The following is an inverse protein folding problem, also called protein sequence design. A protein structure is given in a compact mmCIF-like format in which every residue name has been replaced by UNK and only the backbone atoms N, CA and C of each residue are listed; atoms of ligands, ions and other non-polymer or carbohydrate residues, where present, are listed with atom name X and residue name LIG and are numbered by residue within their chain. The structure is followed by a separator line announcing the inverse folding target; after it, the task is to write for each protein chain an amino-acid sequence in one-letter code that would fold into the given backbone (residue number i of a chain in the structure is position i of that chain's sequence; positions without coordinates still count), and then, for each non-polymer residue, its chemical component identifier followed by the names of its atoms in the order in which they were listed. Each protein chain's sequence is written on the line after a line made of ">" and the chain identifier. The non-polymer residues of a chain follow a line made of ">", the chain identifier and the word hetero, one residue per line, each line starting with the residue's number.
data_IF_917964220185
#
_entry.id   IF_917964220185
#
_cell.length_a   1.000
_cell.length_b   1.000
_cell.length_c   1.000
_cell.angle_alpha   90.00
_cell.angle_beta   90.00
_cell.angle_gamma   90.00
#
_symmetry.space_group_name_H-M   'P 1'
#
loop_
_entity.id
_entity.type
_entity.pdbx_description
1 polymer ?
2 polymer ?
3 non-polymer ?
4 water ?
#
# COMPACT_ATOMS: atom_id res chain seq x y z
N UNK A 1 8.14 -14.64 23.61
CA UNK A 1 8.41 -14.69 22.17
C UNK A 1 9.39 -13.62 21.74
N UNK A 2 10.04 -13.84 20.60
CA UNK A 2 10.90 -12.81 20.01
C UNK A 2 10.03 -11.62 19.61
N UNK A 3 10.47 -10.42 19.99
CA UNK A 3 9.76 -9.20 19.64
C UNK A 3 10.74 -8.11 19.24
N UNK A 4 10.37 -7.38 18.19
CA UNK A 4 11.14 -6.23 17.71
C UNK A 4 10.16 -5.08 17.53
N UNK A 5 10.43 -3.95 18.17
CA UNK A 5 9.52 -2.82 18.18
C UNK A 5 10.29 -1.58 17.73
N UNK A 6 9.96 -1.08 16.54
CA UNK A 6 10.60 0.10 15.99
C UNK A 6 9.93 1.37 16.48
N UNK A 7 10.70 2.46 16.46
CA UNK A 7 10.19 3.80 16.78
C UNK A 7 11.15 4.82 16.20
N UNK A 8 10.70 6.08 16.19
CA UNK A 8 11.53 7.19 15.76
C UNK A 8 11.18 7.75 14.40
N UNK A 9 10.31 7.10 13.64
CA UNK A 9 9.93 7.63 12.34
C UNK A 9 9.05 8.85 12.44
N UNK A 10 9.04 9.63 11.36
CA UNK A 10 8.23 10.83 11.34
C UNK A 10 8.43 11.60 10.05
N UNK A 11 7.92 12.83 10.05
CA UNK A 11 8.03 13.72 8.91
C UNK A 11 9.27 14.60 9.07
N UNK A 12 10.17 14.56 8.09
CA UNK A 12 11.42 15.30 8.13
C UNK A 12 11.59 16.07 6.83
N UNK A 13 12.16 17.26 6.94
CA UNK A 13 12.48 18.05 5.76
C UNK A 13 13.69 17.44 5.03
N UNK A 14 13.76 17.60 3.70
CA UNK A 14 14.95 17.14 2.97
C UNK A 14 16.22 17.76 3.54
N UNK A 15 17.28 16.95 3.61
CA UNK A 15 18.51 17.35 4.23
C UNK A 15 18.56 17.19 5.73
N UNK A 16 17.45 16.80 6.36
CA UNK A 16 17.39 16.66 7.79
C UNK A 16 17.94 15.32 8.27
N UNK A 17 17.94 15.16 9.58
CA UNK A 17 18.42 13.95 10.23
C UNK A 17 17.29 13.31 11.03
N UNK A 18 17.43 12.01 11.27
CA UNK A 18 16.45 11.25 12.01
C UNK A 18 17.08 9.94 12.47
N UNK A 19 16.86 9.59 13.73
CA UNK A 19 17.40 8.35 14.28
C UNK A 19 16.26 7.40 14.62
N UNK A 20 16.30 6.22 14.04
CA UNK A 20 15.33 5.17 14.32
C UNK A 20 15.86 4.23 15.38
N UNK A 21 14.96 3.68 16.18
CA UNK A 21 15.31 2.72 17.21
C UNK A 21 14.51 1.45 16.99
N UNK A 22 15.06 0.35 17.50
CA UNK A 22 14.46 -0.97 17.41
C UNK A 22 14.68 -1.66 18.76
N UNK A 23 13.63 -1.77 19.57
CA UNK A 23 13.78 -2.39 20.89
C UNK A 23 13.48 -3.88 20.79
N UNK A 24 14.45 -4.70 21.16
CA UNK A 24 14.34 -6.15 21.07
C UNK A 24 14.05 -6.76 22.43
N UNK A 25 13.30 -7.86 22.43
CA UNK A 25 13.01 -8.60 23.65
C UNK A 25 12.70 -10.03 23.28
N UNK A 26 12.80 -10.92 24.28
CA UNK A 26 12.51 -12.31 24.06
C UNK A 26 13.63 -13.15 23.53
N UNK A 27 14.84 -12.60 23.43
CA UNK A 27 16.00 -13.38 22.99
C UNK A 27 17.26 -12.62 23.38
N UNK A 28 18.41 -13.31 23.28
CA UNK A 28 19.70 -12.73 23.64
C UNK A 28 20.14 -11.85 22.47
N UNK A 29 19.80 -10.56 22.58
CA UNK A 29 20.02 -9.62 21.49
C UNK A 29 21.49 -9.55 21.09
N UNK A 30 22.40 -9.61 22.08
CA UNK A 30 23.83 -9.46 21.81
C UNK A 30 24.43 -10.62 21.03
N UNK A 31 23.67 -11.68 20.77
CA UNK A 31 24.17 -12.84 20.04
C UNK A 31 23.84 -12.82 18.55
N UNK A 32 23.08 -11.83 18.08
CA UNK A 32 22.46 -11.91 16.76
C UNK A 32 22.90 -10.76 15.86
N UNK A 33 23.13 -11.10 14.59
CA UNK A 33 23.22 -10.10 13.54
C UNK A 33 21.85 -9.46 13.34
N UNK A 34 21.85 -8.12 13.22
CA UNK A 34 20.62 -7.35 13.04
C UNK A 34 20.70 -6.51 11.78
N UNK A 35 19.55 -6.26 11.16
CA UNK A 35 19.51 -5.52 9.92
C UNK A 35 18.32 -4.56 9.90
N UNK A 36 18.41 -3.59 8.99
CA UNK A 36 17.30 -2.71 8.63
C UNK A 36 16.93 -2.95 7.18
N UNK A 37 15.62 -3.08 6.92
CA UNK A 37 15.09 -3.23 5.58
C UNK A 37 13.93 -2.25 5.43
N UNK A 38 13.87 -1.57 4.30
CA UNK A 38 12.83 -0.57 4.06
C UNK A 38 11.92 -1.01 2.93
N UNK A 39 10.69 -0.50 2.96
CA UNK A 39 9.69 -0.76 1.92
C UNK A 39 9.22 0.59 1.37
N UNK A 40 9.45 0.79 0.07
CA UNK A 40 9.10 2.05 -0.56
C UNK A 40 7.59 2.21 -0.66
N UNK A 41 7.11 3.43 -0.94
CA UNK A 41 5.68 3.59 -1.23
C UNK A 41 5.17 2.71 -2.35
N UNK A 42 6.05 2.33 -3.29
CA UNK A 42 5.71 1.38 -4.34
C UNK A 42 5.70 -0.07 -3.85
N UNK A 43 5.83 -0.27 -2.53
CA UNK A 43 5.71 -1.58 -1.88
C UNK A 43 6.86 -2.52 -2.23
N UNK A 44 8.02 -1.99 -2.58
CA UNK A 44 9.18 -2.81 -2.87
C UNK A 44 10.15 -2.79 -1.69
N UNK A 45 10.73 -3.96 -1.40
CA UNK A 45 11.66 -4.11 -0.29
C UNK A 45 13.08 -3.83 -0.74
N UNK A 46 13.83 -3.12 0.09
CA UNK A 46 15.21 -2.76 -0.21
C UNK A 46 16.05 -2.89 1.06
N UNK A 47 17.18 -3.57 0.94
CA UNK A 47 18.08 -3.71 2.08
C UNK A 47 18.76 -2.39 2.40
N UNK A 48 18.88 -2.10 3.69
CA UNK A 48 19.39 -0.81 4.16
C UNK A 48 20.75 -0.95 4.84
N UNK A 49 20.85 -1.83 5.83
CA UNK A 49 22.10 -1.98 6.57
C UNK A 49 22.04 -3.24 7.43
N UNK A 50 23.23 -3.69 7.83
CA UNK A 50 23.38 -4.89 8.65
C UNK A 50 24.58 -4.68 9.58
N UNK A 51 24.47 -5.19 10.81
CA UNK A 51 25.52 -5.01 11.81
C UNK A 51 25.73 -6.32 12.55
N UNK A 52 27.00 -6.63 12.84
CA UNK A 52 27.33 -7.87 13.55
C UNK A 52 26.86 -7.81 15.00
N UNK A 53 26.90 -8.96 15.65
CA UNK A 53 26.36 -9.09 17.00
C UNK A 53 27.08 -8.14 17.98
N UNK A 54 28.40 -8.03 17.86
CA UNK A 54 29.15 -7.14 18.72
C UNK A 54 29.29 -5.72 18.22
N UNK A 55 28.74 -5.41 17.05
CA UNK A 55 28.84 -4.07 16.50
C UNK A 55 30.15 -3.76 15.80
N UNK A 56 31.04 -4.75 15.65
CA UNK A 56 32.35 -4.48 15.06
C UNK A 56 32.27 -4.28 13.56
N UNK A 57 31.29 -4.88 12.89
CA UNK A 57 31.22 -4.89 11.44
C UNK A 57 29.85 -4.41 10.99
N UNK A 58 29.85 -3.44 10.07
CA UNK A 58 28.62 -2.91 9.47
C UNK A 58 28.69 -3.06 7.96
N UNK A 59 27.52 -3.15 7.34
CA UNK A 59 27.40 -3.32 5.90
C UNK A 59 26.22 -2.49 5.41
N UNK A 60 26.35 -1.92 4.22
CA UNK A 60 25.29 -1.08 3.67
C UNK A 60 25.53 -0.92 2.18
N UNK A 61 24.48 -0.69 1.39
CA UNK A 61 24.66 -0.46 -0.05
C UNK A 61 25.20 0.93 -0.30
N UNK A 62 25.58 1.16 -1.57
CA UNK A 62 26.12 2.47 -1.94
C UNK A 62 25.07 3.58 -1.84
N UNK A 63 23.79 3.24 -1.95
CA UNK A 63 22.75 4.25 -1.91
C UNK A 63 22.65 4.95 -0.55
N UNK A 64 23.12 4.30 0.52
CA UNK A 64 23.03 4.88 1.86
C UNK A 64 24.39 5.05 2.51
N UNK A 65 25.47 4.61 1.87
CA UNK A 65 26.79 4.75 2.46
C UNK A 65 27.14 6.21 2.64
N UNK A 66 27.66 6.56 3.82
CA UNK A 66 28.00 7.93 4.15
C UNK A 66 26.85 8.76 4.69
N UNK A 67 25.62 8.29 4.56
CA UNK A 67 24.45 9.02 5.05
C UNK A 67 23.74 8.33 6.20
N UNK A 68 23.62 7.01 6.16
CA UNK A 68 22.98 6.25 7.23
C UNK A 68 24.06 5.47 7.98
N UNK A 69 23.93 5.38 9.30
CA UNK A 69 24.87 4.62 10.12
C UNK A 69 24.07 3.67 10.99
N UNK A 70 24.38 2.37 10.91
CA UNK A 70 23.73 1.41 11.78
C UNK A 70 24.60 1.24 13.01
N UNK A 71 23.96 1.05 14.16
CA UNK A 71 24.67 0.82 15.41
C UNK A 71 23.75 0.07 16.36
N UNK A 72 24.29 -0.31 17.51
CA UNK A 72 23.52 -1.07 18.49
C UNK A 72 24.06 -0.80 19.88
N UNK A 73 23.17 -0.87 20.86
CA UNK A 73 23.52 -0.76 22.28
C UNK A 73 23.07 -2.08 22.92
N UNK A 74 24.00 -3.04 22.99
CA UNK A 74 23.66 -4.35 23.51
C UNK A 74 23.25 -4.29 24.97
N UNK A 75 23.73 -3.29 25.71
CA UNK A 75 23.28 -3.13 27.09
C UNK A 75 21.80 -2.80 27.18
N UNK A 76 21.26 -2.10 26.18
CA UNK A 76 19.86 -1.74 26.15
C UNK A 76 19.03 -2.63 25.24
N UNK A 77 19.65 -3.62 24.60
CA UNK A 77 18.98 -4.52 23.65
C UNK A 77 18.24 -3.71 22.58
N UNK A 78 18.94 -2.74 21.99
CA UNK A 78 18.33 -1.80 21.07
C UNK A 78 19.21 -1.63 19.83
N UNK A 79 18.57 -1.62 18.66
CA UNK A 79 19.23 -1.38 17.38
C UNK A 79 18.89 0.03 16.91
N UNK A 80 19.86 0.68 16.26
CA UNK A 80 19.70 2.06 15.84
C UNK A 80 20.01 2.21 14.36
N UNK A 81 19.41 3.22 13.75
CA UNK A 81 19.76 3.66 12.40
C UNK A 81 19.74 5.18 12.41
N UNK A 82 20.92 5.79 12.38
CA UNK A 82 21.04 7.25 12.32
C UNK A 82 21.06 7.68 10.87
N UNK A 83 20.07 8.45 10.46
CA UNK A 83 19.95 8.92 9.09
C UNK A 83 20.27 10.40 9.03
N UNK A 84 21.02 10.80 8.00
CA UNK A 84 21.36 12.19 7.76
C UNK A 84 21.35 12.44 6.27
N UNK A 85 21.33 13.72 5.89
CA UNK A 85 21.24 14.12 4.49
C UNK A 85 20.08 13.42 3.80
N UNK A 86 18.94 13.41 4.48
CA UNK A 86 17.78 12.68 3.98
C UNK A 86 17.28 13.28 2.69
N UNK A 87 16.81 12.42 1.78
CA UNK A 87 16.25 12.82 0.51
C UNK A 87 14.82 12.30 0.42
N UNK A 88 14.05 12.88 -0.51
CA UNK A 88 12.65 12.49 -0.66
C UNK A 88 12.53 11.00 -1.00
N UNK A 89 13.48 10.47 -1.78
CA UNK A 89 13.43 9.06 -2.15
C UNK A 89 13.72 8.12 -0.97
N UNK A 90 14.22 8.63 0.16
CA UNK A 90 14.39 7.80 1.33
C UNK A 90 13.08 7.46 2.01
N UNK A 91 12.00 8.15 1.65
CA UNK A 91 10.67 7.88 2.23
C UNK A 91 10.30 6.42 2.08
N UNK A 92 10.03 5.77 3.20
CA UNK A 92 9.74 4.34 3.22
C UNK A 92 9.31 3.94 4.62
N UNK A 93 8.79 2.72 4.72
CA UNK A 93 8.57 2.06 6.01
C UNK A 93 9.84 1.27 6.35
N UNK A 94 10.41 1.55 7.52
CA UNK A 94 11.68 0.96 7.92
C UNK A 94 11.43 -0.17 8.92
N UNK A 95 11.96 -1.37 8.62
CA UNK A 95 11.81 -2.54 9.47
C UNK A 95 13.14 -2.98 10.06
N UNK A 96 13.06 -3.45 11.29
CA UNK A 96 14.16 -4.10 11.99
C UNK A 96 14.00 -5.61 11.83
N UNK A 97 15.10 -6.33 11.57
CA UNK A 97 15.00 -7.78 11.44
C UNK A 97 16.23 -8.44 12.04
N UNK A 98 16.02 -9.67 12.50
CA UNK A 98 17.06 -10.49 13.09
C UNK A 98 17.46 -11.58 12.11
N UNK A 99 18.76 -11.80 11.96
CA UNK A 99 19.29 -12.88 11.14
C UNK A 99 19.59 -14.07 12.03
N UNK A 100 18.94 -15.20 11.75
CA UNK A 100 19.08 -16.41 12.55
C UNK A 100 19.59 -17.55 11.69
N UNK A 101 20.40 -18.42 12.29
CA UNK A 101 20.92 -19.60 11.61
C UNK A 101 19.87 -20.70 11.68
N UNK A 102 19.30 -21.07 10.53
CA UNK A 102 18.26 -22.08 10.44
C UNK A 102 18.84 -23.28 9.69
N UNK A 103 18.69 -24.47 10.27
CA UNK A 103 19.26 -25.66 9.67
C UNK A 103 18.52 -26.04 8.39
N UNK A 104 19.26 -26.61 7.44
CA UNK A 104 18.76 -27.08 6.17
C UNK A 104 18.87 -28.60 6.11
N UNK A 105 19.09 -29.14 4.91
CA UNK A 105 19.23 -30.59 4.76
C UNK A 105 20.63 -31.05 5.14
N UNK A 106 21.66 -30.34 4.67
CA UNK A 106 23.04 -30.71 4.93
C UNK A 106 23.74 -29.79 5.91
N UNK A 107 23.32 -28.53 6.01
CA UNK A 107 23.98 -27.58 6.89
C UNK A 107 22.98 -26.58 7.47
N UNK A 108 23.08 -25.33 7.05
CA UNK A 108 22.19 -24.30 7.53
C UNK A 108 22.54 -22.97 6.89
N UNK A 109 21.67 -22.00 7.10
CA UNK A 109 21.82 -20.66 6.52
C UNK A 109 21.34 -19.62 7.52
N UNK A 110 21.83 -18.39 7.34
CA UNK A 110 21.32 -17.24 8.07
C UNK A 110 20.24 -16.56 7.22
N UNK A 111 19.06 -16.39 7.81
CA UNK A 111 17.95 -15.74 7.14
C UNK A 111 17.24 -14.83 8.13
N UNK A 112 16.60 -13.78 7.60
CA UNK A 112 15.90 -12.80 8.42
C UNK A 112 14.56 -13.39 8.84
N UNK A 113 14.51 -13.97 10.05
CA UNK A 113 13.36 -14.76 10.48
C UNK A 113 12.35 -13.99 11.33
N UNK A 114 12.76 -12.93 12.01
CA UNK A 114 11.84 -12.13 12.81
C UNK A 114 11.93 -10.67 12.41
N UNK A 115 10.77 -10.02 12.30
CA UNK A 115 10.67 -8.64 11.84
C UNK A 115 9.82 -7.85 12.81
N UNK A 116 10.09 -6.55 12.90
CA UNK A 116 9.27 -5.64 13.67
C UNK A 116 8.09 -5.13 12.86
N UNK A 117 7.25 -4.34 13.52
CA UNK A 117 6.07 -3.79 12.85
C UNK A 117 6.42 -2.68 11.88
N UNK A 118 7.61 -2.10 11.98
CA UNK A 118 8.04 -1.03 11.10
C UNK A 118 7.70 0.34 11.63
N UNK A 119 8.50 1.32 11.23
CA UNK A 119 8.25 2.72 11.55
C UNK A 119 8.38 3.53 10.27
N UNK A 120 7.43 4.46 10.07
CA UNK A 120 7.30 5.16 8.80
C UNK A 120 8.15 6.42 8.80
N UNK A 121 8.87 6.62 7.70
CA UNK A 121 9.74 7.79 7.51
C UNK A 121 9.29 8.49 6.24
N UNK A 122 8.92 9.77 6.36
CA UNK A 122 8.50 10.58 5.23
C UNK A 122 9.41 11.80 5.15
N UNK A 123 10.08 11.97 4.02
CA UNK A 123 10.97 13.10 3.77
C UNK A 123 10.29 13.99 2.74
N UNK A 124 9.93 15.20 3.16
CA UNK A 124 9.15 16.07 2.28
C UNK A 124 9.25 17.51 2.77
N UNK A 125 9.16 18.44 1.82
CA UNK A 125 9.10 19.85 2.17
C UNK A 125 7.68 20.36 2.36
N UNK A 126 6.67 19.53 2.09
CA UNK A 126 5.28 19.96 2.14
C UNK A 126 4.85 20.40 3.54
N UNK A 127 3.98 21.41 3.59
CA UNK A 127 3.50 21.93 4.86
C UNK A 127 2.31 21.13 5.34
N UNK A 128 2.24 20.91 6.66
CA UNK A 128 1.12 20.20 7.25
C UNK A 128 -0.15 21.03 7.12
N UNK A 129 -1.20 20.43 6.56
CA UNK A 129 -2.41 21.15 6.20
C UNK A 129 -3.65 20.30 6.52
N UNK A 130 -4.67 20.87 7.17
CA UNK A 130 -5.86 20.10 7.47
C UNK A 130 -6.70 19.89 6.22
N UNK A 131 -7.49 18.81 6.18
CA UNK A 131 -8.31 18.56 5.00
C UNK A 131 -9.57 19.40 4.97
N UNK A 132 -10.07 19.62 3.75
CA UNK A 132 -11.42 20.10 3.53
C UNK A 132 -12.30 18.89 3.26
N UNK A 133 -13.43 18.80 3.96
CA UNK A 133 -14.31 17.64 3.89
C UNK A 133 -15.61 18.07 3.22
N UNK A 134 -15.94 17.44 2.10
CA UNK A 134 -17.12 17.84 1.35
C UNK A 134 -18.07 16.65 1.18
N UNK A 135 -19.37 16.88 1.31
CA UNK A 135 -20.33 15.79 1.13
C UNK A 135 -20.58 15.47 -0.33
N UNK A 136 -20.81 14.18 -0.59
CA UNK A 136 -21.18 13.71 -1.92
C UNK A 136 -22.58 13.11 -1.81
N UNK A 137 -23.57 13.84 -2.31
CA UNK A 137 -24.96 13.42 -2.22
C UNK A 137 -25.55 13.25 -3.62
N UNK A 138 -26.40 12.25 -3.83
CA UNK A 138 -27.05 11.98 -5.11
C UNK A 138 -28.13 13.00 -5.44
N UNK A 145 -32.66 2.38 -6.44
CA UNK A 145 -33.45 1.20 -6.12
C UNK A 145 -33.44 0.95 -4.62
N UNK A 146 -33.19 -0.31 -4.23
CA UNK A 146 -33.14 -0.66 -2.82
C UNK A 146 -31.94 -0.06 -2.11
N UNK A 147 -30.87 0.26 -2.83
CA UNK A 147 -29.65 0.79 -2.26
C UNK A 147 -29.35 2.17 -2.85
N UNK A 148 -28.65 2.99 -2.08
CA UNK A 148 -28.20 4.30 -2.53
C UNK A 148 -26.76 4.51 -2.07
N UNK A 149 -25.96 5.12 -2.93
CA UNK A 149 -24.54 5.33 -2.67
C UNK A 149 -24.30 6.79 -2.32
N UNK A 150 -23.74 7.04 -1.15
CA UNK A 150 -23.29 8.35 -0.72
C UNK A 150 -21.78 8.38 -0.67
N UNK A 151 -21.22 9.57 -0.43
CA UNK A 151 -19.78 9.66 -0.34
C UNK A 151 -19.28 10.91 0.36
N UNK A 152 -17.95 11.00 0.45
CA UNK A 152 -17.24 12.01 1.21
C UNK A 152 -15.95 12.34 0.46
N UNK A 153 -15.70 13.61 0.19
CA UNK A 153 -14.48 14.03 -0.51
C UNK A 153 -13.56 14.72 0.49
N UNK A 154 -12.38 14.17 0.70
CA UNK A 154 -11.40 14.68 1.67
C UNK A 154 -10.24 15.25 0.87
N UNK A 155 -10.14 16.57 0.81
CA UNK A 155 -9.28 17.24 -0.15
C UNK A 155 -8.30 18.17 0.53
N UNK A 156 -7.05 18.14 0.05
CA UNK A 156 -6.08 19.16 0.37
C UNK A 156 -5.40 19.05 1.72
N UNK A 157 -5.03 17.84 2.13
CA UNK A 157 -4.38 17.66 3.42
C UNK A 157 -2.97 17.12 3.24
N UNK A 158 -2.15 17.33 4.28
CA UNK A 158 -0.82 16.76 4.35
C UNK A 158 -0.40 16.76 5.81
N UNK A 159 0.27 15.70 6.29
CA UNK A 159 0.59 14.48 5.53
C UNK A 159 -0.46 13.39 5.71
N UNK A 160 -0.15 12.21 5.18
CA UNK A 160 -0.92 11.02 5.51
C UNK A 160 -0.66 10.65 6.97
N UNK A 161 -1.58 9.91 7.61
CA UNK A 161 -2.85 9.43 7.07
C UNK A 161 -4.06 10.22 7.55
N UNK A 162 -5.21 9.99 6.88
CA UNK A 162 -6.51 10.34 7.41
C UNK A 162 -7.27 9.04 7.66
N UNK A 163 -8.25 9.11 8.54
CA UNK A 163 -9.14 8.01 8.86
C UNK A 163 -10.57 8.46 8.55
N UNK A 164 -11.33 7.62 7.86
CA UNK A 164 -12.71 7.93 7.51
C UNK A 164 -13.60 6.81 8.02
N UNK A 165 -14.60 7.17 8.78
CA UNK A 165 -15.65 6.24 9.22
C UNK A 165 -17.00 6.84 8.86
N UNK A 166 -18.03 6.01 8.96
CA UNK A 166 -19.39 6.41 8.64
C UNK A 166 -20.30 6.13 9.83
N UNK A 167 -21.03 7.14 10.26
CA UNK A 167 -21.88 7.07 11.45
C UNK A 167 -21.08 6.57 12.66
N UNK A 168 -19.88 7.13 12.82
CA UNK A 168 -18.99 6.81 13.95
C UNK A 168 -18.67 5.32 14.03
N UNK A 169 -18.69 4.65 12.89
CA UNK A 169 -18.40 3.23 12.84
C UNK A 169 -19.63 2.33 12.81
N UNK A 170 -20.83 2.88 12.97
CA UNK A 170 -22.04 2.07 12.90
C UNK A 170 -22.24 1.51 11.49
N UNK A 171 -21.74 2.21 10.47
CA UNK A 171 -21.79 1.74 9.09
C UNK A 171 -20.39 1.25 8.72
N UNK A 172 -20.22 -0.06 8.70
CA UNK A 172 -18.92 -0.66 8.43
C UNK A 172 -18.86 -1.43 7.12
N UNK A 173 -19.94 -2.08 6.71
CA UNK A 173 -19.98 -2.80 5.45
C UNK A 173 -20.47 -1.89 4.33
N UNK A 174 -20.13 -2.25 3.10
CA UNK A 174 -20.48 -1.42 1.96
C UNK A 174 -19.71 -0.13 1.86
N UNK A 175 -18.54 -0.05 2.50
CA UNK A 175 -17.73 1.16 2.53
C UNK A 175 -16.50 0.94 1.66
N UNK A 176 -16.21 1.92 0.79
CA UNK A 176 -14.98 1.94 0.00
C UNK A 176 -14.28 3.26 0.28
N UNK A 177 -13.12 3.19 0.92
CA UNK A 177 -12.27 4.36 1.13
C UNK A 177 -11.06 4.22 0.22
N UNK A 178 -10.91 5.15 -0.67
CA UNK A 178 -9.91 4.96 -1.71
C UNK A 178 -8.55 5.52 -1.28
N UNK A 179 -7.48 4.88 -1.74
CA UNK A 179 -6.13 5.35 -1.37
C UNK A 179 -5.92 6.80 -1.81
N UNK A 180 -5.27 7.57 -0.94
CA UNK A 180 -5.03 8.97 -1.23
C UNK A 180 -4.04 9.13 -2.39
N UNK A 181 -4.20 10.23 -3.12
CA UNK A 181 -3.34 10.57 -4.24
C UNK A 181 -2.71 11.93 -3.97
N UNK A 182 -1.42 12.04 -4.21
CA UNK A 182 -0.68 13.28 -3.97
C UNK A 182 -0.64 14.12 -5.23
N UNK A 183 -1.02 15.39 -5.10
CA UNK A 183 -0.95 16.34 -6.20
C UNK A 183 -0.65 17.72 -5.63
N UNK A 184 0.40 18.35 -6.14
CA UNK A 184 0.84 19.67 -5.68
C UNK A 184 1.09 19.67 -4.17
N UNK A 185 1.73 18.59 -3.69
CA UNK A 185 2.10 18.44 -2.28
C UNK A 185 0.90 18.44 -1.35
N UNK A 186 -0.27 18.05 -1.87
CA UNK A 186 -1.46 17.88 -1.05
C UNK A 186 -2.15 16.59 -1.45
N UNK A 187 -2.67 15.89 -0.44
CA UNK A 187 -3.37 14.63 -0.68
C UNK A 187 -4.87 14.86 -0.83
N UNK A 188 -5.50 13.98 -1.60
CA UNK A 188 -6.94 13.98 -1.75
C UNK A 188 -7.42 12.54 -1.82
N UNK A 189 -8.50 12.23 -1.11
CA UNK A 189 -9.15 10.93 -1.24
C UNK A 189 -10.65 11.11 -1.14
N UNK A 190 -11.36 10.04 -1.48
CA UNK A 190 -12.80 9.95 -1.31
C UNK A 190 -13.16 8.64 -0.63
N UNK A 191 -14.34 8.62 -0.03
CA UNK A 191 -14.90 7.42 0.56
C UNK A 191 -16.36 7.32 0.14
N UNK A 192 -16.78 6.12 -0.27
CA UNK A 192 -18.16 5.86 -0.63
C UNK A 192 -18.79 4.90 0.35
N UNK A 193 -20.09 5.05 0.56
CA UNK A 193 -20.87 4.14 1.39
C UNK A 193 -22.18 3.86 0.70
N UNK A 194 -22.61 2.59 0.73
CA UNK A 194 -23.87 2.17 0.14
C UNK A 194 -24.78 1.70 1.27
N UNK A 195 -25.94 2.34 1.38
CA UNK A 195 -26.91 2.03 2.43
C UNK A 195 -28.26 1.75 1.79
N UNK A 196 -29.15 1.06 2.50
CA UNK A 196 -30.51 0.89 1.98
C UNK A 196 -31.18 2.23 1.77
N UNK A 197 -31.90 2.36 0.65
CA UNK A 197 -32.60 3.60 0.36
C UNK A 197 -33.64 3.94 1.42
N UNK A 198 -34.14 2.95 2.16
CA UNK A 198 -35.10 3.22 3.22
C UNK A 198 -34.48 3.91 4.42
N UNK A 199 -33.15 3.94 4.52
CA UNK A 199 -32.48 4.52 5.69
C UNK A 199 -31.94 5.92 5.44
N UNK A 200 -31.88 6.38 4.18
CA UNK A 200 -31.41 7.72 3.89
C UNK A 200 -32.30 8.29 2.78
N UNK A 201 -32.75 9.54 2.90
CA UNK A 201 -32.40 10.50 3.97
C UNK A 201 -33.32 10.48 5.19
N UNK A 202 -34.12 9.42 5.37
CA UNK A 202 -35.00 9.35 6.53
C UNK A 202 -34.19 9.33 7.82
N UNK A 203 -33.05 8.66 7.82
CA UNK A 203 -32.10 8.67 8.93
C UNK A 203 -30.80 9.32 8.47
N UNK A 204 -30.05 9.85 9.44
CA UNK A 204 -28.86 10.62 9.13
C UNK A 204 -27.69 9.70 8.79
N UNK A 205 -26.92 10.10 7.78
CA UNK A 205 -25.64 9.49 7.43
C UNK A 205 -24.57 10.57 7.51
N UNK A 206 -23.51 10.27 8.24
CA UNK A 206 -22.47 11.25 8.53
C UNK A 206 -21.11 10.62 8.29
N UNK A 207 -20.24 11.38 7.61
CA UNK A 207 -18.85 11.03 7.34
C UNK A 207 -17.96 11.60 8.44
N UNK A 208 -17.18 10.76 9.11
CA UNK A 208 -16.29 11.18 10.18
C UNK A 208 -14.85 11.09 9.67
N UNK A 209 -14.17 12.23 9.62
CA UNK A 209 -12.80 12.32 9.13
C UNK A 209 -11.90 12.79 10.27
N UNK A 210 -10.82 12.05 10.49
CA UNK A 210 -9.80 12.44 11.45
C UNK A 210 -8.47 12.58 10.74
N UNK A 211 -7.77 13.67 11.00
CA UNK A 211 -6.43 13.93 10.47
C UNK A 211 -5.56 14.31 11.66
N UNK A 212 -4.93 13.33 12.31
CA UNK A 212 -4.21 13.63 13.56
C UNK A 212 -3.10 14.65 13.41
N UNK A 213 -2.43 14.70 12.25
CA UNK A 213 -1.30 15.61 12.08
C UNK A 213 -1.73 17.07 12.20
N UNK A 214 -2.99 17.38 11.90
CA UNK A 214 -3.51 18.73 12.03
C UNK A 214 -4.52 18.85 13.17
N UNK A 215 -4.57 17.85 14.05
CA UNK A 215 -5.51 17.85 15.19
C UNK A 215 -6.94 18.05 14.74
N UNK A 216 -7.30 17.38 13.64
CA UNK A 216 -8.57 17.61 12.96
C UNK A 216 -9.51 16.43 13.16
N UNK A 217 -10.71 16.74 13.64
CA UNK A 217 -11.83 15.81 13.65
C UNK A 217 -13.03 16.53 13.04
N UNK A 218 -13.56 16.00 11.94
CA UNK A 218 -14.65 16.62 11.21
C UNK A 218 -15.78 15.61 11.04
N UNK A 219 -17.00 16.03 11.33
CA UNK A 219 -18.21 15.26 11.06
C UNK A 219 -19.03 16.02 10.03
N UNK A 220 -19.23 15.42 8.86
CA UNK A 220 -19.98 16.05 7.77
C UNK A 220 -21.22 15.22 7.50
N UNK A 221 -22.39 15.80 7.78
CA UNK A 221 -23.65 15.13 7.50
C UNK A 221 -23.95 15.20 6.01
N UNK A 222 -24.47 14.10 5.48
CA UNK A 222 -24.86 14.03 4.07
C UNK A 222 -26.34 14.37 3.97
N UNK A 223 -26.66 15.51 3.39
CA UNK A 223 -28.05 15.93 3.21
C UNK A 223 -28.38 15.95 1.73
N UNK A 224 -29.64 15.74 1.34
CA UNK A 224 -29.98 15.59 -0.09
C UNK A 224 -29.62 16.83 -0.90
N UNK A 225 -29.63 16.64 -2.21
CA UNK A 225 -29.22 17.64 -3.20
C UNK A 225 -27.73 17.97 -3.09
N UNK B 1 26.34 -6.13 -8.21
CA UNK B 1 25.19 -6.60 -7.43
C UNK B 1 24.53 -7.80 -8.09
N UNK B 2 23.99 -8.70 -7.27
CA UNK B 2 23.19 -9.81 -7.77
C UNK B 2 21.76 -9.31 -7.95
N UNK B 3 21.34 -9.15 -9.19
CA UNK B 3 20.02 -8.60 -9.50
C UNK B 3 19.02 -9.75 -9.60
N UNK B 4 17.91 -9.62 -8.89
CA UNK B 4 16.83 -10.61 -8.90
C UNK B 4 15.65 -10.03 -9.69
N UNK B 5 15.22 -10.76 -10.71
CA UNK B 5 14.07 -10.37 -11.52
C UNK B 5 12.97 -11.40 -11.35
N UNK B 6 11.83 -10.96 -10.82
CA UNK B 6 10.67 -11.82 -10.64
C UNK B 6 9.74 -11.75 -11.83
N UNK B 7 8.98 -12.82 -12.03
CA UNK B 7 8.02 -12.93 -13.12
C UNK B 7 6.86 -13.80 -12.66
N UNK B 8 5.61 -13.36 -12.83
CA UNK B 8 5.23 -12.04 -13.36
C UNK B 8 5.18 -10.98 -12.27
N UNK B 9 4.88 -9.73 -12.64
CA UNK B 9 4.75 -8.67 -11.64
C UNK B 9 3.45 -8.78 -10.86
N UNK B 10 2.40 -9.31 -11.48
CA UNK B 10 1.13 -9.56 -10.80
C UNK B 10 0.52 -10.81 -11.39
N UNK B 11 -0.33 -11.46 -10.58
CA UNK B 11 -0.87 -12.77 -10.92
C UNK B 11 -2.22 -12.96 -10.25
N UNK B 12 -3.21 -13.36 -11.03
CA UNK B 12 -4.55 -13.66 -10.52
C UNK B 12 -4.81 -15.15 -10.69
N UNK B 13 -5.10 -15.83 -9.58
CA UNK B 13 -5.25 -17.28 -9.57
C UNK B 13 -6.60 -17.62 -8.93
N UNK B 14 -7.35 -18.51 -9.57
CA UNK B 14 -8.61 -18.98 -9.01
C UNK B 14 -8.35 -19.84 -7.78
N UNK B 15 -9.29 -19.79 -6.84
CA UNK B 15 -9.18 -20.63 -5.65
C UNK B 15 -9.13 -22.10 -6.07
N UNK B 16 -8.18 -22.83 -5.49
CA UNK B 16 -7.99 -24.23 -5.80
C UNK B 16 -7.04 -24.53 -6.92
N UNK B 17 -6.52 -23.51 -7.61
CA UNK B 17 -5.62 -23.68 -8.73
C UNK B 17 -4.19 -23.33 -8.31
N UNK B 18 -3.27 -23.40 -9.27
CA UNK B 18 -1.84 -23.25 -9.01
C UNK B 18 -1.37 -21.83 -9.24
N UNK B 19 -0.58 -21.31 -8.30
CA UNK B 19 0.14 -20.06 -8.47
C UNK B 19 1.62 -20.35 -8.52
N UNK B 20 2.29 -19.87 -9.57
CA UNK B 20 3.71 -20.09 -9.77
C UNK B 20 4.41 -18.75 -9.98
N UNK B 21 5.44 -18.50 -9.17
CA UNK B 21 6.20 -17.26 -9.23
C UNK B 21 7.66 -17.62 -9.51
N UNK B 22 8.27 -16.92 -10.46
CA UNK B 22 9.63 -17.19 -10.88
C UNK B 22 10.57 -16.09 -10.38
N UNK B 23 11.82 -16.48 -10.09
CA UNK B 23 12.86 -15.54 -9.71
C UNK B 23 14.15 -15.96 -10.37
N UNK B 24 14.75 -15.04 -11.12
CA UNK B 24 16.00 -15.29 -11.84
C UNK B 24 17.08 -14.36 -11.31
N UNK B 25 18.24 -14.92 -10.99
CA UNK B 25 19.36 -14.16 -10.45
C UNK B 25 20.41 -13.94 -11.53
N UNK B 26 21.01 -12.74 -11.54
CA UNK B 26 22.05 -12.44 -12.51
C UNK B 26 23.33 -13.21 -12.25
N UNK B 27 23.50 -13.74 -11.04
CA UNK B 27 24.62 -14.60 -10.71
C UNK B 27 24.09 -15.77 -9.88
N UNK B 28 24.87 -16.84 -9.83
CA UNK B 28 24.50 -17.97 -8.99
C UNK B 28 24.44 -17.55 -7.53
N UNK B 29 23.40 -17.98 -6.83
CA UNK B 29 23.25 -17.71 -5.40
C UNK B 29 23.39 -18.98 -4.57
N UNK B 30 23.94 -20.05 -5.16
CA UNK B 30 24.22 -21.29 -4.46
C UNK B 30 25.72 -21.49 -4.35
N UNK B 31 26.16 -22.08 -3.24
CA UNK B 31 27.56 -22.41 -3.02
C UNK B 31 27.63 -23.78 -2.36
N UNK B 32 27.99 -24.79 -3.15
CA UNK B 32 28.23 -26.15 -2.66
C UNK B 32 27.02 -26.69 -1.90
N UNK B 33 25.91 -26.83 -2.63
CA UNK B 33 24.70 -27.37 -2.05
C UNK B 33 23.87 -26.33 -1.32
N UNK B 34 24.52 -25.50 -0.51
CA UNK B 34 23.82 -24.47 0.25
C UNK B 34 23.25 -23.43 -0.68
N UNK B 35 21.96 -23.14 -0.52
CA UNK B 35 21.27 -22.15 -1.35
C UNK B 35 20.97 -20.91 -0.51
N UNK B 36 21.30 -19.75 -1.05
CA UNK B 36 21.09 -18.49 -0.36
C UNK B 36 19.87 -17.74 -0.89
N UNK B 37 18.94 -18.46 -1.51
CA UNK B 37 17.70 -17.88 -2.01
C UNK B 37 16.60 -18.05 -0.97
N UNK B 38 15.93 -16.96 -0.62
CA UNK B 38 14.83 -16.96 0.32
C UNK B 38 13.61 -16.32 -0.33
N UNK B 39 12.43 -16.70 0.16
CA UNK B 39 11.17 -16.13 -0.28
C UNK B 39 10.45 -15.52 0.92
N UNK B 40 9.87 -14.33 0.71
CA UNK B 40 9.15 -13.62 1.75
C UNK B 40 7.72 -13.32 1.28
N UNK B 41 6.79 -13.41 2.22
CA UNK B 41 5.38 -13.10 2.00
C UNK B 41 5.01 -11.87 2.82
N UNK B 42 4.36 -10.90 2.18
CA UNK B 42 3.96 -9.69 2.90
C UNK B 42 2.53 -9.31 2.53
N UNK B 43 1.69 -9.14 3.54
CA UNK B 43 0.33 -8.68 3.42
C UNK B 43 0.24 -7.21 3.81
N UNK B 44 -0.77 -6.49 3.32
CA UNK B 44 -0.83 -5.04 3.60
C UNK B 44 -0.93 -4.75 5.09
N UNK B 45 -0.16 -3.75 5.52
CA UNK B 45 -0.10 -3.36 6.90
C UNK B 45 0.71 -4.27 7.80
N UNK B 46 1.35 -5.30 7.25
CA UNK B 46 2.09 -6.27 8.02
C UNK B 46 3.54 -6.35 7.54
N UNK B 47 4.48 -6.71 8.41
CA UNK B 47 5.87 -6.85 7.98
C UNK B 47 6.05 -8.08 7.10
N UNK B 48 7.18 -8.17 6.39
CA UNK B 48 7.45 -9.39 5.63
C UNK B 48 7.62 -10.60 6.53
N UNK B 49 7.22 -11.75 6.01
CA UNK B 49 7.30 -13.02 6.72
C UNK B 49 8.18 -13.98 5.94
N UNK B 50 9.17 -14.57 6.61
CA UNK B 50 10.02 -15.58 5.98
C UNK B 50 9.18 -16.80 5.62
N UNK B 51 8.99 -17.03 4.32
CA UNK B 51 8.14 -18.09 3.82
C UNK B 51 8.93 -19.34 3.44
N UNK B 52 9.97 -19.18 2.63
CA UNK B 52 10.86 -20.26 2.24
C UNK B 52 12.29 -19.80 2.48
N UNK B 53 13.12 -20.67 3.02
CA UNK B 53 14.54 -20.37 3.21
C UNK B 53 15.39 -21.46 2.58
N UNK B 54 16.55 -21.05 2.06
CA UNK B 54 17.47 -21.96 1.38
C UNK B 54 16.75 -22.72 0.26
N UNK B 55 16.04 -21.96 -0.58
CA UNK B 55 15.42 -22.42 -1.82
C UNK B 55 14.18 -23.29 -1.61
N UNK B 56 14.21 -24.23 -0.66
CA UNK B 56 13.17 -25.25 -0.60
C UNK B 56 12.71 -25.62 0.80
N UNK B 57 13.13 -24.90 1.84
CA UNK B 57 12.77 -25.24 3.21
C UNK B 57 11.64 -24.36 3.70
N UNK B 58 10.65 -24.97 4.35
CA UNK B 58 9.46 -24.24 4.76
C UNK B 58 9.76 -23.33 5.95
N UNK B 59 9.24 -22.11 5.91
CA UNK B 59 9.32 -21.22 7.04
C UNK B 59 8.48 -21.70 8.21
N UNK B 60 8.54 -20.94 9.29
CA UNK B 60 7.77 -21.29 10.49
C UNK B 60 6.28 -21.16 10.23
N UNK B 61 5.54 -22.23 10.50
CA UNK B 61 4.10 -22.21 10.32
C UNK B 61 3.63 -22.14 8.88
N UNK B 62 4.51 -22.39 7.92
CA UNK B 62 4.16 -22.33 6.50
C UNK B 62 3.57 -23.66 6.08
N UNK B 63 2.38 -23.68 5.50
CA UNK B 63 1.72 -24.95 5.17
C UNK B 63 2.38 -25.63 3.97
N UNK B 64 2.09 -26.93 3.84
CA UNK B 64 2.67 -27.75 2.79
C UNK B 64 2.22 -27.33 1.39
N UNK B 65 1.20 -26.48 1.28
CA UNK B 65 0.78 -26.01 -0.03
C UNK B 65 1.80 -25.08 -0.67
N UNK B 66 2.73 -24.55 0.12
CA UNK B 66 3.84 -23.74 -0.39
C UNK B 66 5.06 -24.62 -0.61
N UNK B 67 5.69 -24.47 -1.76
CA UNK B 67 6.93 -25.20 -2.05
C UNK B 67 7.85 -24.31 -2.87
N UNK B 68 9.14 -24.34 -2.52
CA UNK B 68 10.17 -23.66 -3.28
C UNK B 68 11.07 -24.67 -3.98
N UNK B 69 11.59 -24.28 -5.13
CA UNK B 69 12.48 -25.15 -5.90
C UNK B 69 13.44 -24.28 -6.70
N UNK B 70 14.37 -24.94 -7.37
CA UNK B 70 15.35 -24.27 -8.21
C UNK B 70 16.75 -24.39 -7.65
N UNK B 71 17.69 -23.86 -8.43
CA UNK B 71 19.11 -23.89 -8.07
C UNK B 71 19.85 -22.92 -8.98
N UNK B 72 21.04 -22.53 -8.54
CA UNK B 72 21.88 -21.66 -9.34
C UNK B 72 21.31 -20.28 -9.55
N UNK B 73 20.72 -20.04 -10.73
CA UNK B 73 20.18 -18.73 -11.07
C UNK B 73 18.68 -18.75 -11.38
N UNK B 74 18.00 -19.89 -11.23
CA UNK B 74 16.59 -20.00 -11.57
C UNK B 74 15.84 -20.67 -10.44
N UNK B 75 14.87 -19.96 -9.86
CA UNK B 75 14.12 -20.45 -8.71
C UNK B 75 12.64 -20.18 -8.92
N UNK B 76 11.81 -20.97 -8.25
CA UNK B 76 10.36 -20.87 -8.40
C UNK B 76 9.68 -21.09 -7.06
N UNK B 77 8.58 -20.37 -6.87
CA UNK B 77 7.69 -20.55 -5.73
C UNK B 77 6.35 -21.04 -6.25
N UNK B 78 5.87 -22.15 -5.69
CA UNK B 78 4.61 -22.74 -6.11
C UNK B 78 3.63 -22.78 -4.94
N UNK B 79 2.41 -22.32 -5.18
CA UNK B 79 1.31 -22.38 -4.22
C UNK B 79 0.20 -23.20 -4.86
N UNK B 80 -0.13 -24.35 -4.25
CA UNK B 80 -1.20 -25.17 -4.76
C UNK B 80 -1.73 -26.12 -3.69
N UNK B 81 -3.05 -26.19 -3.47
CA UNK B 81 -4.05 -25.35 -4.13
C UNK B 81 -4.11 -23.93 -3.54
N UNK B 82 -4.45 -22.96 -4.39
CA UNK B 82 -4.60 -21.58 -3.95
C UNK B 82 -5.76 -21.46 -2.98
N UNK B 83 -5.53 -20.73 -1.87
CA UNK B 83 -6.57 -20.46 -0.90
C UNK B 83 -6.65 -18.95 -0.68
N UNK B 84 -7.76 -18.51 -0.07
CA UNK B 84 -8.12 -17.10 -0.10
C UNK B 84 -7.14 -16.21 0.66
N UNK B 85 -6.52 -16.72 1.72
CA UNK B 85 -5.60 -15.92 2.51
C UNK B 85 -4.16 -16.00 2.03
N UNK B 86 -3.93 -16.52 0.83
CA UNK B 86 -2.62 -16.48 0.20
C UNK B 86 -2.36 -15.20 -0.59
N UNK B 87 -3.36 -14.33 -0.73
CA UNK B 87 -3.15 -13.08 -1.43
C UNK B 87 -2.18 -12.21 -0.65
N UNK B 88 -1.12 -11.76 -1.31
CA UNK B 88 -0.04 -11.03 -0.67
C UNK B 88 0.95 -10.60 -1.75
N UNK B 89 1.95 -9.82 -1.31
CA UNK B 89 3.13 -9.56 -2.12
C UNK B 89 4.19 -10.60 -1.79
N UNK B 90 4.83 -11.13 -2.82
CA UNK B 90 5.85 -12.17 -2.66
C UNK B 90 7.17 -11.67 -3.22
N UNK B 91 8.26 -11.87 -2.47
CA UNK B 91 9.58 -11.38 -2.83
C UNK B 91 10.59 -12.51 -2.71
N UNK B 92 11.47 -12.64 -3.70
CA UNK B 92 12.67 -13.43 -3.53
C UNK B 92 13.81 -12.56 -3.03
N UNK B 93 14.76 -13.17 -2.33
CA UNK B 93 15.84 -12.44 -1.69
C UNK B 93 17.05 -13.34 -1.60
N UNK B 94 18.24 -12.77 -1.83
CA UNK B 94 19.48 -13.52 -1.74
C UNK B 94 20.38 -12.89 -0.69
N UNK B 95 21.11 -13.74 0.04
CA UNK B 95 22.06 -13.31 1.05
C UNK B 95 23.46 -13.84 0.79
N UNK B 96 23.72 -14.30 -0.45
CA UNK B 96 25.04 -14.81 -0.77
C UNK B 96 26.08 -13.70 -0.79
N UNK B 97 25.72 -12.54 -1.32
CA UNK B 97 26.65 -11.43 -1.46
C UNK B 97 26.06 -10.16 -0.88
N UNK B 98 26.94 -9.31 -0.36
CA UNK B 98 26.60 -7.94 0.02
C UNK B 98 26.83 -7.09 -1.23
N UNK B 99 25.87 -6.23 -1.62
CA UNK B 99 24.62 -5.94 -0.94
C UNK B 99 23.56 -7.03 -1.09
N UNK B 100 22.86 -7.32 0.01
CA UNK B 100 21.67 -8.16 -0.07
C UNK B 100 20.65 -7.50 -1.00
N UNK B 101 19.97 -8.31 -1.79
CA UNK B 101 19.05 -7.80 -2.79
C UNK B 101 17.72 -8.55 -2.74
N UNK B 102 16.67 -7.86 -3.14
CA UNK B 102 15.33 -8.41 -3.24
C UNK B 102 14.86 -8.37 -4.70
N UNK B 103 14.04 -9.35 -5.06
CA UNK B 103 13.30 -9.25 -6.30
C UNK B 103 12.29 -8.12 -6.26
N UNK B 104 11.79 -7.76 -7.45
CA UNK B 104 10.88 -6.63 -7.55
C UNK B 104 9.52 -6.85 -6.90
N UNK B 105 9.17 -8.09 -6.61
CA UNK B 105 7.91 -8.39 -5.97
C UNK B 105 6.86 -8.87 -6.95
N UNK B 106 5.96 -9.73 -6.47
CA UNK B 106 4.86 -10.26 -7.27
C UNK B 106 3.59 -10.16 -6.44
N UNK B 107 2.59 -9.48 -6.98
CA UNK B 107 1.30 -9.31 -6.31
C UNK B 107 0.38 -10.43 -6.72
N UNK B 108 0.04 -11.30 -5.77
CA UNK B 108 -0.85 -12.44 -6.01
C UNK B 108 -2.25 -12.09 -5.58
N UNK B 109 -3.20 -12.16 -6.50
CA UNK B 109 -4.60 -11.88 -6.23
C UNK B 109 -5.46 -13.08 -6.59
N UNK B 110 -6.73 -13.01 -6.21
CA UNK B 110 -7.70 -14.06 -6.48
C UNK B 110 -8.40 -13.74 -7.80
N UNK B 111 -8.51 -14.75 -8.66
CA UNK B 111 -9.26 -14.63 -9.90
C UNK B 111 -10.69 -15.09 -9.68
N UNK B 112 -11.64 -14.23 -10.01
CA UNK B 112 -13.06 -14.54 -9.88
C UNK B 112 -13.75 -14.23 -11.20
N UNK B 113 -15.06 -14.47 -11.23
CA UNK B 113 -15.84 -14.18 -12.43
C UNK B 113 -15.90 -12.68 -12.68
N UNK B 114 -15.87 -12.30 -13.96
CA UNK B 114 -15.95 -10.90 -14.33
C UNK B 114 -17.24 -10.28 -13.82
N UNK B 115 -17.17 -9.02 -13.42
CA UNK B 115 -18.33 -8.29 -12.93
C UNK B 115 -18.24 -6.84 -13.39
N UNK B 116 -19.38 -6.31 -13.85
CA UNK B 116 -19.44 -4.94 -14.32
C UNK B 116 -19.48 -3.97 -13.13
N UNK B 117 -18.98 -2.75 -13.32
CA UNK B 117 -18.99 -1.78 -12.21
C UNK B 117 -20.37 -1.18 -11.96
N UNK B 118 -20.59 -0.79 -10.71
CA UNK B 118 -21.71 0.05 -10.32
C UNK B 118 -21.21 1.48 -10.26
N UNK B 119 -21.75 2.34 -11.13
CA UNK B 119 -21.21 3.68 -11.38
C UNK B 119 -22.13 4.73 -10.77
N UNK B 120 -21.56 5.69 -10.05
CA UNK B 120 -22.35 6.81 -9.56
C UNK B 120 -21.54 8.09 -9.74
N UNK B 121 -22.26 9.19 -10.02
CA UNK B 121 -21.64 10.48 -10.27
C UNK B 121 -22.17 11.48 -9.25
N UNK B 122 -21.32 12.42 -8.84
CA UNK B 122 -21.65 13.40 -7.81
C UNK B 122 -21.15 14.79 -8.22
N UNK B 123 -22.03 15.79 -8.20
CA UNK B 123 -21.62 17.15 -8.56
C UNK B 123 -20.82 17.79 -7.44
N UNK B 124 -20.17 18.92 -7.70
CA UNK B 124 -19.50 19.65 -6.62
C UNK B 124 -20.48 20.06 -5.53
N UNK B 125 -20.05 19.94 -4.29
CA UNK B 125 -20.89 20.36 -3.17
C UNK B 125 -20.96 21.87 -3.11
N UNK B 126 -22.04 22.38 -2.51
CA UNK B 126 -22.17 23.82 -2.31
C UNK B 126 -21.04 24.36 -1.45
N UNK B 127 -20.55 23.57 -0.49
CA UNK B 127 -19.47 24.02 0.38
C UNK B 127 -18.19 24.22 -0.41
N UNK B 128 -17.87 23.32 -1.33
CA UNK B 128 -16.65 23.48 -2.12
C UNK B 128 -16.76 24.67 -3.06
N UNK B 129 -17.93 24.87 -3.66
CA UNK B 129 -18.11 26.00 -4.56
C UNK B 129 -17.89 27.32 -3.84
N UNK B 130 -18.31 27.42 -2.58
CA UNK B 130 -18.04 28.62 -1.80
C UNK B 130 -16.54 28.85 -1.65
N UNK B 131 -15.75 27.79 -1.58
CA UNK B 131 -14.30 27.92 -1.46
C UNK B 131 -13.63 28.33 -2.76
N UNK B 132 -14.34 28.27 -3.89
CA UNK B 132 -13.78 28.62 -5.17
C UNK B 132 -13.39 27.45 -6.05
N UNK B 133 -13.53 26.22 -5.56
CA UNK B 133 -13.17 25.04 -6.32
C UNK B 133 -14.40 24.25 -6.75
N UNK B 134 -14.16 23.26 -7.61
CA UNK B 134 -15.24 22.43 -8.13
C UNK B 134 -14.66 21.07 -8.50
N UNK B 135 -15.00 20.05 -7.71
CA UNK B 135 -14.60 18.67 -7.98
C UNK B 135 -15.83 17.84 -8.32
N UNK B 136 -15.74 17.08 -9.40
CA UNK B 136 -16.77 16.11 -9.77
C UNK B 136 -16.19 14.72 -9.52
N UNK B 137 -16.98 13.88 -8.86
CA UNK B 137 -16.50 12.57 -8.41
C UNK B 137 -17.35 11.47 -9.04
N UNK B 138 -16.67 10.42 -9.51
CA UNK B 138 -17.31 9.25 -10.10
C UNK B 138 -16.79 7.99 -9.38
N UNK B 139 -17.68 7.18 -8.83
CA UNK B 139 -17.32 5.94 -8.17
C UNK B 139 -17.64 4.78 -9.10
N UNK B 140 -16.68 3.88 -9.26
CA UNK B 140 -16.86 2.66 -10.02
C UNK B 140 -16.60 1.51 -9.06
N UNK B 141 -17.65 0.90 -8.54
CA UNK B 141 -17.54 0.00 -7.40
C UNK B 141 -17.81 -1.44 -7.78
N UNK B 142 -17.04 -2.35 -7.19
CA UNK B 142 -17.31 -3.78 -7.16
C UNK B 142 -17.32 -4.38 -8.57
N UNK B 143 -16.19 -4.25 -9.25
CA UNK B 143 -16.01 -4.83 -10.58
C UNK B 143 -14.79 -5.73 -10.61
N UNK B 144 -14.72 -6.57 -11.66
CA UNK B 144 -13.58 -7.44 -11.89
C UNK B 144 -13.53 -7.76 -13.38
N UNK B 145 -12.34 -7.80 -14.00
CA UNK B 145 -11.01 -7.59 -13.40
C UNK B 145 -10.66 -6.13 -13.15
N UNK B 146 -9.40 -5.90 -12.75
CA UNK B 146 -9.04 -4.60 -12.18
C UNK B 146 -8.99 -3.49 -13.23
N UNK B 147 -8.52 -3.77 -14.44
CA UNK B 147 -8.30 -2.64 -15.34
C UNK B 147 -9.62 -2.18 -15.92
N UNK B 148 -9.77 -0.86 -15.98
CA UNK B 148 -11.01 -0.24 -16.41
C UNK B 148 -10.66 1.11 -16.97
N UNK B 149 -11.48 1.60 -17.87
CA UNK B 149 -11.25 2.87 -18.54
C UNK B 149 -12.36 3.84 -18.19
N UNK B 150 -11.99 5.04 -17.74
CA UNK B 150 -12.92 6.10 -17.41
C UNK B 150 -12.64 7.29 -18.32
N UNK B 151 -13.68 7.82 -18.94
CA UNK B 151 -13.57 8.98 -19.82
C UNK B 151 -14.50 10.07 -19.31
N UNK B 152 -13.94 11.24 -19.01
CA UNK B 152 -14.73 12.39 -18.63
C UNK B 152 -15.07 13.23 -19.86
N UNK B 153 -16.31 13.70 -19.92
CA UNK B 153 -16.75 14.57 -20.99
C UNK B 153 -17.43 15.80 -20.39
N UNK B 154 -17.04 16.98 -20.89
CA UNK B 154 -17.62 18.25 -20.47
C UNK B 154 -18.29 18.86 -21.69
N UNK B 155 -19.62 19.01 -21.61
CA UNK B 155 -20.43 19.42 -22.76
C UNK B 155 -20.15 18.56 -23.99
N UNK B 156 -19.84 17.28 -23.77
CA UNK B 156 -19.59 16.36 -24.85
C UNK B 156 -18.14 16.24 -25.30
N UNK B 157 -17.24 17.03 -24.75
CA UNK B 157 -15.83 17.00 -25.14
C UNK B 157 -15.02 16.30 -24.04
N UNK B 158 -14.13 15.40 -24.46
CA UNK B 158 -13.34 14.64 -23.50
C UNK B 158 -12.39 15.55 -22.73
N UNK B 159 -12.30 15.32 -21.42
CA UNK B 159 -11.45 16.08 -20.52
C UNK B 159 -10.47 15.13 -19.85
N UNK B 160 -9.18 15.34 -20.06
CA UNK B 160 -8.14 14.50 -19.47
C UNK B 160 -7.33 15.20 -18.38
N UNK B 161 -7.03 16.49 -18.54
CA UNK B 161 -6.31 17.20 -17.50
C UNK B 161 -7.21 17.47 -16.31
N UNK B 162 -6.66 17.31 -15.11
CA UNK B 162 -7.40 17.48 -13.90
C UNK B 162 -8.13 16.25 -13.40
N UNK B 163 -7.85 15.08 -13.98
CA UNK B 163 -8.50 13.83 -13.62
C UNK B 163 -7.51 13.00 -12.81
N UNK B 164 -7.93 12.56 -11.63
CA UNK B 164 -7.12 11.71 -10.76
C UNK B 164 -7.92 10.46 -10.42
N UNK B 165 -7.30 9.29 -10.61
CA UNK B 165 -7.94 8.01 -10.37
C UNK B 165 -7.24 7.28 -9.23
N UNK B 166 -8.00 6.46 -8.51
CA UNK B 166 -7.45 5.69 -7.40
C UNK B 166 -8.19 4.37 -7.27
N UNK B 167 -7.45 3.26 -7.38
CA UNK B 167 -8.00 1.93 -7.23
C UNK B 167 -7.86 1.47 -5.78
N UNK B 168 -8.90 0.82 -5.26
CA UNK B 168 -8.75 0.10 -4.01
C UNK B 168 -7.95 -1.19 -4.25
N UNK B 169 -7.45 -1.76 -3.16
CA UNK B 169 -6.93 -3.12 -3.23
C UNK B 169 -8.09 -4.10 -3.41
N UNK B 170 -7.76 -5.32 -3.78
CA UNK B 170 -8.80 -6.34 -3.96
C UNK B 170 -9.54 -6.57 -2.65
N UNK B 171 -10.87 -6.60 -2.73
CA UNK B 171 -11.69 -6.80 -1.55
C UNK B 171 -11.50 -8.21 -1.01
N UNK B 172 -11.23 -8.33 0.30
CA UNK B 172 -10.98 -9.63 0.91
C UNK B 172 -12.24 -10.48 1.06
N UNK B 173 -13.42 -9.96 0.73
CA UNK B 173 -14.66 -10.71 0.88
C UNK B 173 -15.22 -11.21 -0.44
N UNK B 174 -15.32 -10.34 -1.45
CA UNK B 174 -15.87 -10.73 -2.74
C UNK B 174 -14.86 -10.64 -3.89
N UNK B 175 -13.61 -10.29 -3.61
CA UNK B 175 -12.52 -10.27 -4.58
C UNK B 175 -12.75 -9.28 -5.71
N UNK B 176 -13.62 -8.28 -5.52
CA UNK B 176 -13.81 -7.26 -6.53
C UNK B 176 -12.87 -6.08 -6.29
N UNK B 177 -12.82 -5.20 -7.28
CA UNK B 177 -12.10 -3.94 -7.18
C UNK B 177 -13.07 -2.78 -7.24
N UNK B 178 -12.63 -1.64 -6.73
CA UNK B 178 -13.37 -0.39 -6.87
C UNK B 178 -12.39 0.70 -7.24
N UNK B 179 -12.92 1.77 -7.82
CA UNK B 179 -12.06 2.85 -8.29
C UNK B 179 -12.84 4.16 -8.22
N UNK B 180 -12.16 5.22 -7.81
CA UNK B 180 -12.71 6.56 -7.82
C UNK B 180 -12.05 7.37 -8.93
N UNK B 181 -12.83 8.22 -9.59
CA UNK B 181 -12.30 9.16 -10.56
C UNK B 181 -12.79 10.54 -10.19
N UNK B 182 -11.85 11.48 -10.03
CA UNK B 182 -12.14 12.82 -9.54
C UNK B 182 -11.65 13.84 -10.56
N UNK B 183 -12.58 14.68 -11.03
CA UNK B 183 -12.28 15.76 -11.97
C UNK B 183 -12.35 17.08 -11.22
N UNK B 184 -11.22 17.79 -11.14
CA UNK B 184 -11.14 19.04 -10.41
C UNK B 184 -11.01 20.20 -11.38
N UNK B 185 -11.92 21.16 -11.28
CA UNK B 185 -11.91 22.38 -12.08
C UNK B 185 -11.95 23.58 -11.14
N UNK B 186 -11.72 24.76 -11.73
CA UNK B 186 -12.04 25.97 -11.01
C UNK B 186 -13.55 26.21 -11.05
N UNK B 187 -14.05 26.97 -10.08
CA UNK B 187 -15.47 27.27 -10.04
C UNK B 187 -15.89 28.01 -11.30
N UNK B 188 -15.03 28.88 -11.83
CA UNK B 188 -15.38 29.65 -13.03
C UNK B 188 -15.58 28.73 -14.22
N UNK B 189 -14.63 27.83 -14.48
CA UNK B 189 -14.77 26.93 -15.62
C UNK B 189 -15.96 25.98 -15.42
N UNK B 190 -16.20 25.55 -14.19
CA UNK B 190 -17.35 24.68 -13.92
C UNK B 190 -18.66 25.38 -14.30
N UNK B 191 -18.80 26.64 -13.92
CA UNK B 191 -20.02 27.39 -14.21
C UNK B 191 -20.13 27.84 -15.66
N UNK B 192 -19.09 27.62 -16.47
CA UNK B 192 -19.12 27.95 -17.89
C UNK B 192 -19.59 26.80 -18.76
N UNK B 193 -19.87 25.63 -18.17
CA UNK B 193 -20.32 24.46 -18.92
C UNK B 193 -21.55 23.87 -18.25
N UNK B 194 -22.29 23.05 -19.00
CA UNK B 194 -23.61 22.60 -18.60
C UNK B 194 -23.67 21.13 -18.19
N UNK B 195 -23.14 20.24 -19.01
CA UNK B 195 -23.29 18.80 -18.79
C UNK B 195 -21.95 18.16 -18.45
N UNK B 196 -21.97 17.28 -17.44
CA UNK B 196 -20.78 16.57 -16.99
C UNK B 196 -21.08 15.09 -16.98
N UNK B 197 -20.15 14.29 -17.50
CA UNK B 197 -20.40 12.90 -17.81
C UNK B 197 -19.17 12.07 -17.47
N UNK B 198 -19.35 10.95 -16.80
CA UNK B 198 -18.31 9.95 -16.58
C UNK B 198 -18.72 8.69 -17.35
N UNK B 199 -17.85 8.20 -18.22
CA UNK B 199 -18.13 7.05 -19.07
C UNK B 199 -17.15 5.94 -18.73
N UNK B 200 -17.68 4.80 -18.33
CA UNK B 200 -16.90 3.67 -17.86
C UNK B 200 -16.93 2.55 -18.89
N UNK B 201 -15.77 2.21 -19.43
CA UNK B 201 -15.64 1.11 -20.38
C UNK B 201 -14.89 -0.02 -19.69
N UNK B 202 -15.57 -1.15 -19.52
CA UNK B 202 -15.01 -2.32 -18.85
C UNK B 202 -15.18 -3.51 -19.77
N UNK B 203 -14.24 -4.46 -19.68
CA UNK B 203 -14.25 -5.60 -20.60
C UNK B 203 -15.50 -6.45 -20.50
N UNK B 204 -16.37 -6.18 -19.52
CA UNK B 204 -17.65 -6.88 -19.44
C UNK B 204 -18.61 -6.51 -20.56
N UNK B 205 -18.36 -5.40 -21.27
CA UNK B 205 -19.21 -5.00 -22.38
C UNK B 205 -18.49 -3.96 -23.23
N UNK B 206 -18.77 -4.00 -24.53
CA UNK B 206 -18.26 -2.96 -25.42
C UNK B 206 -19.02 -1.65 -25.26
N UNK B 207 -20.25 -1.70 -24.78
CA UNK B 207 -21.03 -0.50 -24.55
C UNK B 207 -20.63 0.14 -23.22
N UNK B 208 -20.21 1.39 -23.20
CA UNK B 208 -19.80 2.02 -21.94
C UNK B 208 -20.99 2.38 -21.07
N UNK B 209 -20.77 2.35 -19.76
CA UNK B 209 -21.75 2.80 -18.79
C UNK B 209 -21.56 4.30 -18.59
N UNK B 210 -22.62 5.07 -18.78
CA UNK B 210 -22.56 6.52 -18.78
C UNK B 210 -23.44 7.05 -17.67
N UNK B 211 -22.85 7.81 -16.75
CA UNK B 211 -23.59 8.57 -15.75
C UNK B 211 -23.33 10.05 -15.98
N UNK B 212 -24.39 10.85 -15.88
CA UNK B 212 -24.28 12.26 -16.26
C UNK B 212 -25.16 13.10 -15.35
N UNK B 213 -24.90 14.40 -15.37
CA UNK B 213 -25.74 15.38 -14.69
C UNK B 213 -25.54 16.73 -15.33
N UNK B 214 -26.57 17.57 -15.26
CA UNK B 214 -26.51 18.95 -15.70
C UNK B 214 -26.33 19.85 -14.49
N UNK B 215 -25.49 20.88 -14.64
CA UNK B 215 -25.09 21.71 -13.50
C UNK B 215 -26.29 22.46 -12.92
N UNK B 216 -27.25 22.79 -13.77
CA UNK B 216 -28.58 23.17 -13.32
C UNK B 216 -28.90 22.58 -11.96
X LIG C 1 -7.04 -9.73 -9.93
#
# INVERSE_FOLDING_TARGET
>A
DVQLVESGGGLVKPGGSLKLSCAASGFTFSSYTMSWVRQTPEKRLEWVATISSGGDYTYSPDSVKGRFTISRDNAKSTLYLQMSSLKSEDTAMFYCSRAEFITTATWGVYAMDYWGQGTSVTVSSAKTTPPSVYPLAPGSAAQTNSMVTLGCLVKGYFPEPVTVTWNSGSLSSGVHTFPAVLQSDLYTLSSSVTVPSSTWPSETVTCNVAHPASSTKVDKKIVPRD
>B
DIVLTQSPDSLAVSLGQRATISCRASESVDNYGISFMNWFQQKPGQPPKLLIYAASNQGSGVPARFSGSGSGTDFSLNIHPMEEDDTAMYFCQQSKEVPWTFGGGTKLEIKRADAAPTVSIFPPSSEQLTSGGASVVCFLNNFYPKDINVKWKIDGSERQNGVLNSWTDQDSKDSTYSMSSTLTLTKDEYERHNSYTCEATHKTSTSPIVKSFNRNE
>C hetero
1 MG MG
#
